data_IF_529017451242
#
_entry.id   IF_529017451242
#
_cell.length_a   1.000
_cell.length_b   1.000
_cell.length_c   1.000
_cell.angle_alpha   90.00
_cell.angle_beta   90.00
_cell.angle_gamma   90.00
#
_symmetry.space_group_name_H-M   'P 1'
#
loop_
_entity.id
_entity.type
_entity.pdbx_description
1 polymer ?
#
# COMPACT_ATOMS: atom_id res chain seq x y z
N UNK A 1 -11.80 23.85 -18.29
CA UNK A 1 -12.18 22.40 -18.09
C UNK A 1 -11.96 21.77 -17.20
N UNK A 2 -12.81 20.99 -16.02
CA UNK A 2 -12.24 20.32 -15.06
C UNK A 2 -12.17 19.11 -15.35
N UNK A 3 -10.98 18.44 -15.17
CA UNK A 3 -10.75 17.04 -15.30
C UNK A 3 -11.38 16.35 -14.35
N UNK A 4 -12.68 15.70 -14.60
CA UNK A 4 -13.48 14.93 -13.20
C UNK A 4 -12.82 13.81 -13.34
N UNK A 5 -11.65 13.64 -12.20
CA UNK A 5 -11.28 12.03 -11.87
C UNK A 5 -12.00 11.26 -11.55
N UNK A 6 -12.21 10.33 -12.32
CA UNK A 6 -12.96 9.50 -12.32
C UNK A 6 -12.18 8.20 -11.79
N UNK A 7 -12.63 8.29 -10.55
CA UNK A 7 -12.37 7.17 -9.27
C UNK A 7 -12.84 6.08 -9.11
N UNK A 8 -12.42 4.81 -9.68
CA UNK A 8 -12.41 3.63 -9.97
C UNK A 8 -13.04 3.26 -8.65
N UNK A 9 -14.09 2.88 -8.20
CA UNK A 9 -14.54 2.13 -6.81
C UNK A 9 -13.88 0.62 -6.41
N UNK A 10 -13.62 -0.22 -7.34
CA UNK A 10 -13.03 -1.30 -7.18
C UNK A 10 -11.41 -1.66 -7.10
N UNK A 11 -10.64 -0.42 -6.88
CA UNK A 11 -9.51 0.23 -6.71
C UNK A 11 -9.07 0.49 -5.13
N UNK A 12 -7.75 0.54 -4.91
CA UNK A 12 -7.73 1.46 -3.80
C UNK A 12 -7.00 2.69 -3.77
N UNK A 13 -6.44 3.48 -2.94
CA UNK A 13 -5.99 4.74 -3.28
C UNK A 13 -4.69 4.84 -2.72
N UNK A 14 -3.55 5.32 -3.78
CA UNK A 14 -2.27 5.86 -3.51
C UNK A 14 -2.45 7.02 -3.27
N UNK A 15 -1.84 7.80 -2.35
CA UNK A 15 -1.88 8.89 -1.70
C UNK A 15 -0.07 9.53 -2.07
N UNK A 16 -0.13 10.01 -3.24
CA UNK A 16 1.22 10.80 -3.00
C UNK A 16 1.78 12.39 -3.06
N UNK A 17 2.99 12.39 -2.31
CA UNK A 17 3.31 14.21 -2.26
C UNK A 17 4.40 14.06 -1.23
N UNK A 18 4.64 16.02 -0.60
CA UNK A 18 5.91 15.90 0.40
C UNK A 18 5.53 15.20 1.36
N UNK A 19 6.47 15.55 2.08
CA UNK A 19 6.40 14.79 3.90
C UNK A 19 5.57 15.50 4.31
N UNK A 20 5.04 15.57 5.36
CA UNK A 20 4.35 16.53 6.36
C UNK A 20 3.05 17.01 5.45
N UNK A 21 2.99 16.24 4.43
CA UNK A 21 0.73 16.88 3.96
C UNK A 21 -0.20 16.06 4.26
N UNK A 22 0.37 15.40 5.23
CA UNK A 22 -1.12 14.38 5.96
C UNK A 22 -1.69 13.83 5.44
N UNK A 23 -0.64 13.16 4.31
CA UNK A 23 -1.05 11.61 3.88
C UNK A 23 -1.65 10.63 4.96
N UNK A 24 -0.84 10.37 5.86
CA UNK A 24 -1.23 9.44 6.76
C UNK A 24 -2.21 9.41 7.45
N UNK A 25 -2.70 11.27 7.94
CA UNK A 25 -3.81 11.50 8.68
C UNK A 25 -5.17 11.09 7.91
N UNK A 26 -4.98 11.92 6.22
CA UNK A 26 -5.96 11.19 5.78
C UNK A 26 -6.81 9.78 5.55
N UNK A 27 -5.79 8.98 5.75
CA UNK A 27 -5.88 7.53 5.54
C UNK A 27 -6.53 7.02 6.61
N UNK A 28 -6.00 7.52 8.20
CA UNK A 28 -6.88 7.07 9.65
C UNK A 28 -7.97 7.99 9.51
N UNK A 29 -8.15 9.43 9.00
CA UNK A 29 -9.46 10.23 9.09
C UNK A 29 -10.89 8.87 7.91
N UNK A 30 -10.47 8.47 7.15
CA UNK A 30 -10.89 7.85 6.11
C UNK A 30 -11.32 6.58 6.30
N UNK A 31 -10.37 5.85 7.51
CA UNK A 31 -10.67 4.68 7.98
C UNK A 31 -11.90 5.11 8.89
N UNK A 32 -11.75 5.91 9.98
CA UNK A 32 -12.42 6.36 10.67
C UNK A 32 -14.13 6.84 10.45
N UNK A 33 -14.12 7.28 9.24
CA UNK A 33 -14.90 7.63 8.79
C UNK A 33 -15.89 5.90 7.90
N UNK A 34 -15.09 5.38 7.74
CA UNK A 34 -15.83 3.70 7.10
C UNK A 34 -15.76 2.83 7.99
N UNK A 35 -15.74 2.93 8.89
CA UNK A 35 -16.13 2.25 10.32
C UNK A 35 -17.65 1.68 10.23
N UNK A 36 -18.49 2.09 9.68
CA UNK A 36 -19.94 2.21 9.62
C UNK A 36 -20.18 1.06 8.30
N UNK A 37 -19.43 0.85 7.19
CA UNK A 37 -19.86 0.53 6.03
C UNK A 37 -18.81 -0.84 6.01
N UNK A 38 -18.37 -1.79 6.97
CA UNK A 38 -17.41 -3.19 6.90
C UNK A 38 -16.38 -3.17 5.58
N UNK A 39 -15.84 -2.22 5.32
CA UNK A 39 -14.87 -2.12 4.49
C UNK A 39 -13.60 -1.52 5.31
N UNK A 40 -13.21 -1.97 6.25
CA UNK A 40 -12.16 -1.57 7.48
C UNK A 40 -10.67 -1.97 6.63
N UNK A 41 -9.76 -1.49 6.38
CA UNK A 41 -8.65 -2.22 5.94
C UNK A 41 -7.54 -1.38 7.24
N UNK A 42 -6.70 -1.98 7.49
CA UNK A 42 -5.27 -2.01 8.74
C UNK A 42 -4.21 -1.55 7.96
N UNK A 43 -3.86 -0.29 8.90
CA UNK A 43 -2.88 0.68 8.30
C UNK A 43 -1.93 0.30 8.81
N UNK A 44 -0.23 -0.07 7.76
CA UNK A 44 1.03 -0.54 8.31
C UNK A 44 1.75 -0.13 7.57
N UNK A 45 2.50 0.19 8.85
CA UNK A 45 3.93 1.45 8.25
C UNK A 45 5.19 -0.19 7.49
N UNK A 46 5.43 0.35 6.63
CA UNK A 46 6.29 -0.14 5.41
C UNK A 46 7.44 -0.72 6.14
N UNK A 47 8.07 0.50 6.81
CA UNK A 47 9.25 0.09 7.91
C UNK A 47 9.07 -1.09 8.42
N UNK A 48 7.83 -0.94 9.59
CA UNK A 48 7.48 -2.02 10.50
C UNK A 48 7.41 -3.83 9.75
N UNK A 49 6.62 -3.75 8.59
CA UNK A 49 7.19 -4.47 7.41
C UNK A 49 8.44 -5.04 7.59
N UNK A 50 9.05 -4.44 6.99
CA UNK A 50 10.47 -4.80 7.33
C UNK A 50 11.42 -4.88 8.18
N UNK A 51 10.94 -4.58 9.51
CA UNK A 51 11.48 -5.36 10.74
C UNK A 51 10.47 -6.50 10.71
N UNK A 52 9.49 -6.84 10.42
CA UNK A 52 9.10 -8.24 10.42
C UNK A 52 9.46 -9.23 9.80
N UNK A 53 9.91 -8.73 8.30
CA UNK A 53 10.84 -9.41 7.86
C UNK A 53 12.47 -9.81 8.03
N UNK A 54 12.74 -8.76 8.65
CA UNK A 54 14.12 -9.62 9.28
C UNK A 54 14.10 -10.50 10.34
N UNK A 55 12.91 -10.17 10.74
CA UNK A 55 12.47 -11.31 12.51
C UNK A 55 11.97 -12.77 11.49
N UNK A 56 11.09 -12.35 10.75
CA UNK A 56 10.22 -13.31 10.39
C UNK A 56 10.58 -14.48 9.00
N UNK A 57 10.95 -13.90 8.11
CA UNK A 57 10.96 -13.92 6.81
C UNK A 57 10.09 -13.75 5.65
N UNK A 58 9.93 -15.09 4.76
CA UNK A 58 9.31 -15.19 3.53
C UNK A 58 8.02 -15.16 4.25
N UNK A 59 7.94 -15.79 6.02
CA UNK A 59 6.46 -15.82 5.91
C UNK A 59 5.48 -14.44 6.26
N UNK A 60 6.13 -13.15 6.35
CA UNK A 60 5.55 -11.67 6.34
C UNK A 60 5.04 -11.54 4.69
N UNK A 61 5.56 -12.10 3.82
CA UNK A 61 4.62 -12.14 2.26
C UNK A 61 3.78 -12.78 2.52
N UNK A 62 3.74 -14.25 2.92
CA UNK A 62 2.33 -14.77 3.22
C UNK A 62 1.68 -14.48 4.02
N UNK A 63 2.20 -13.48 5.15
CA UNK A 63 0.85 -12.81 6.05
C UNK A 63 0.29 -11.58 5.70
N UNK A 64 0.79 -11.18 4.88
CA UNK A 64 0.40 -9.97 4.29
C UNK A 64 -0.71 -10.39 2.78
N UNK A 65 -0.25 -11.58 2.30
CA UNK A 65 -1.14 -11.73 0.86
C UNK A 65 -1.84 -13.20 1.12
N UNK A 66 -1.33 -14.01 1.00
CA UNK A 66 -2.34 -15.77 1.39
C UNK A 66 -3.04 -15.55 2.86
N UNK A 67 -2.69 -15.05 3.61
CA UNK A 67 -3.26 -15.23 5.26
C UNK A 67 -4.06 -13.54 5.00
N UNK A 68 -4.22 -13.07 4.28
CA UNK A 68 -4.96 -11.80 4.42
C UNK A 68 -6.03 -11.84 3.80
N UNK A 69 -6.78 -12.90 4.51
CA UNK A 69 -8.13 -13.26 4.60
C UNK A 69 -8.56 -13.58 6.16
N UNK A 70 -9.95 -13.23 6.80
CA UNK A 70 -11.32 -13.35 7.74
C UNK A 70 -11.20 -14.99 7.00
N UNK A 71 -11.06 -16.02 8.18
CA UNK A 71 -12.00 -17.15 8.14
C UNK A 71 -13.11 -17.22 8.56
N UNK A 72 -14.26 -17.49 8.90
CA UNK A 72 -15.87 -17.44 8.77
C UNK A 72 -16.85 -18.51 8.67
N UNK A 73 -16.12 -19.64 9.02
CA UNK A 73 -16.53 -21.32 8.79
C UNK A 73 -15.70 -20.97 7.35
N UNK A 74 -16.61 -21.37 6.12
CA UNK A 74 -16.41 -21.66 4.95
C UNK A 74 -16.18 -20.38 4.02
N UNK A 75 -16.18 -19.33 4.89
CA UNK A 75 -16.58 -18.08 3.79
C UNK A 75 -15.06 -17.38 4.40
N UNK A 76 -14.52 -16.97 3.20
CA UNK A 76 -12.97 -16.02 3.67
C UNK A 76 -13.71 -14.96 3.12
N UNK A 77 -12.88 -13.48 4.08
CA UNK A 77 -13.70 -12.06 3.45
C UNK A 77 -11.70 -11.79 3.42
N UNK A 78 -11.59 -10.47 2.44
CA UNK A 78 -10.06 -9.81 2.54
C UNK A 78 -9.99 -9.05 4.08
N UNK A 79 -8.98 -9.26 3.86
CA UNK A 79 -8.19 -8.16 4.87
C UNK A 79 -7.60 -7.51 4.43
N UNK A 80 -8.05 -6.22 3.96
CA UNK A 80 -8.06 -5.05 3.24
C UNK A 80 -6.23 -4.10 4.18
N UNK A 81 -5.13 -3.56 3.51
CA UNK A 81 -4.00 -3.04 3.57
C UNK A 81 -3.94 -1.84 3.33
N UNK A 82 -3.31 -0.71 4.64
CA UNK A 82 -3.12 0.74 3.96
C UNK A 82 -1.75 0.31 4.36
N UNK A 83 -0.94 -0.13 3.37
CA UNK A 83 0.55 0.31 3.51
C UNK A 83 0.85 1.65 3.24
N UNK A 84 1.73 2.45 4.55
CA UNK A 84 2.15 3.72 5.14
C UNK A 84 3.45 4.23 4.36
N UNK A 85 3.55 5.21 3.96
CA UNK A 85 4.99 5.31 3.84
C UNK A 85 6.15 4.52 2.82
N UNK A 86 5.63 3.88 1.87
CA UNK A 86 6.45 3.16 0.53
C UNK A 86 7.20 4.04 0.10
N UNK A 87 8.92 3.17 0.48
CA UNK A 87 10.12 3.93 -0.06
C UNK A 87 10.81 4.44 1.22
N UNK A 88 10.18 4.14 2.69
CA UNK A 88 11.15 3.99 3.96
C UNK A 88 11.37 2.82 4.90
N UNK A 89 10.96 1.52 3.75
CA UNK A 89 11.85 0.38 4.25
C UNK A 89 13.02 0.24 3.47
N UNK A 90 14.11 -0.20 4.23
CA UNK A 90 15.38 -0.76 3.86
C UNK A 90 15.32 -1.80 2.78
N UNK A 91 16.53 -1.94 1.76
CA UNK A 91 16.57 -3.06 1.00
C UNK A 91 17.77 -3.92 2.16
N UNK A 92 16.87 -5.29 1.98
CA UNK A 92 16.78 -6.45 3.14
C UNK A 92 17.53 -7.22 2.25
N UNK A 93 18.95 -7.67 3.09
CA UNK A 93 19.44 -8.87 2.62
C UNK A 93 18.82 -10.41 3.81
N UNK A 94 18.26 -11.29 2.83
CA UNK A 94 17.89 -12.25 3.76
C UNK A 94 18.89 -13.70 2.35
N UNK A 95 19.38 -14.15 3.48
CA UNK A 95 20.20 -14.89 2.77
C UNK A 95 20.87 -15.09 2.10
N UNK A 96 21.97 -13.49 1.88
CA UNK A 96 23.08 -12.86 1.21
C UNK A 96 22.25 -12.53 -0.59
N UNK A 97 20.91 -12.31 -0.46
CA UNK A 97 19.91 -12.09 -1.49
C UNK A 97 19.48 -11.14 -1.27
N UNK A 98 19.38 -9.59 -1.85
CA UNK A 98 19.05 -8.44 -2.04
C UNK A 98 17.32 -9.26 -2.15
N UNK A 99 16.37 -8.41 -1.32
CA UNK A 99 14.67 -8.84 -1.25
C UNK A 99 14.43 -7.09 -1.01
N UNK A 100 13.53 -6.73 -1.97
CA UNK A 100 12.73 -5.82 -1.78
C UNK A 100 11.48 -6.33 -1.24
N UNK A 101 10.72 -6.30 0.23
CA UNK A 101 9.57 -7.05 0.77
C UNK A 101 8.76 -6.69 0.35
N UNK A 102 8.53 -5.16 0.18
CA UNK A 102 7.01 -4.33 -0.35
C UNK A 102 6.84 -4.31 -2.13
N UNK A 103 8.17 -4.66 -2.55
CA UNK A 103 7.67 -5.48 -3.83
C UNK A 103 7.16 -6.31 -4.46
N UNK A 104 7.39 -7.68 -3.48
CA UNK A 104 7.02 -8.84 -3.47
C UNK A 104 5.81 -8.66 -2.86
N UNK A 105 5.47 -8.25 -1.38
CA UNK A 105 4.14 -7.89 -0.94
C UNK A 105 2.61 -7.00 -1.99
N UNK A 106 3.51 -6.34 -2.49
CA UNK A 106 2.35 -5.29 -3.57
C UNK A 106 2.27 -6.42 -5.26
N UNK A 107 3.27 -6.98 -5.70
CA UNK A 107 2.97 -7.73 -6.62
C UNK A 107 2.35 -8.89 -6.58
N UNK A 108 2.43 -9.94 -5.26
CA UNK A 108 1.81 -10.97 -4.91
C UNK A 108 0.06 -10.18 -4.57
N UNK A 109 0.10 -9.25 -4.14
CA UNK A 109 -1.58 -9.02 -3.77
C UNK A 109 -1.98 -8.31 -5.10
N UNK A 110 -1.35 -7.69 -6.28
CA UNK A 110 -1.96 -7.57 -7.75
C UNK A 110 -2.60 -8.78 -7.81
N UNK A 111 -2.00 -10.21 -7.46
CA UNK A 111 -2.51 -11.25 -8.15
C UNK A 111 -4.23 -11.55 -7.41
N UNK A 112 -4.08 -11.22 -6.19
CA UNK A 112 -5.22 -11.22 -5.54
C UNK A 112 -5.92 -10.54 -5.43
N UNK A 113 -5.92 -8.88 -5.73
CA UNK A 113 -6.67 -8.29 -6.50
C UNK A 113 -7.37 -8.74 -7.35
N UNK A 114 -6.61 -8.96 -8.55
CA UNK A 114 -7.46 -9.44 -9.93
C UNK A 114 -8.79 -10.96 -9.38
N UNK A 115 -8.08 -11.51 -8.76
CA UNK A 115 -8.36 -12.90 -8.61
C UNK A 115 -9.75 -12.72 -7.64
N UNK A 116 -9.52 -11.90 -6.29
CA UNK A 116 -10.28 -12.19 -5.14
C UNK A 116 -10.40 -10.58 -4.63
N UNK A 117 -10.18 -10.12 -5.31
CA UNK A 117 -11.10 -8.42 -4.94
C UNK A 117 -10.09 -8.20 -4.02
N UNK A 118 -8.77 -8.37 -3.25
CA UNK A 118 -8.10 -8.25 -1.96
C UNK A 118 -7.62 -6.77 -2.50
N UNK A 119 -8.46 -5.14 -1.94
CA UNK A 119 -7.88 -4.47 -2.18
C UNK A 119 -7.00 -3.47 -1.27
N UNK A 120 -5.63 -3.06 -1.93
CA UNK A 120 -4.79 -2.29 -1.05
C UNK A 120 -4.63 -1.06 -1.18
N UNK A 121 -4.70 -0.10 -0.28
CA UNK A 121 -4.43 1.26 -0.09
C UNK A 121 -2.62 1.34 0.14
N UNK A 122 -2.45 2.55 -0.43
CA UNK A 122 -0.89 3.11 -0.23
C UNK A 122 -0.36 4.68 -0.16
N UNK A 123 0.58 5.10 0.49
CA UNK A 123 1.27 6.13 0.56
C UNK A 123 2.65 6.70 0.31
N UNK A 124 2.87 7.22 -0.26
CA UNK A 124 3.88 7.61 -0.84
C UNK A 124 4.67 9.17 -0.67
N UNK A 125 5.87 9.37 -0.39
CA UNK A 125 6.69 10.83 -0.53
C UNK A 125 7.17 10.92 -2.23
N UNK A 126 7.90 9.12 -2.78
CA UNK A 126 8.49 9.15 -3.96
C UNK A 126 7.46 9.47 -5.05
N UNK A 127 8.20 9.96 -6.19
CA UNK A 127 8.01 10.27 -7.83
C UNK A 127 7.77 8.85 -8.51
N UNK A 128 6.97 9.19 -9.02
CA UNK A 128 6.44 7.83 -10.35
C UNK A 128 8.09 6.97 -10.97
N UNK A 129 8.81 8.27 -11.07
CA UNK A 129 10.46 7.82 -11.37
C UNK A 129 10.83 7.14 -10.32
N UNK A 130 10.92 7.88 -9.34
CA UNK A 130 11.49 6.89 -8.06
C UNK A 130 11.06 5.77 -7.77
N UNK A 131 9.65 5.00 -7.81
CA UNK A 131 9.47 4.59 -7.81
C UNK A 131 9.62 3.23 -8.50
N UNK A 132 9.86 3.59 -10.02
CA UNK A 132 10.43 2.66 -10.82
C UNK A 132 12.15 2.06 -10.53
N UNK A 133 12.68 2.94 -10.37
CA UNK A 133 14.14 2.99 -9.79
C UNK A 133 14.17 2.12 -8.74
N UNK A 134 12.74 2.30 -7.67
CA UNK A 134 13.26 1.13 -6.38
C UNK A 134 12.70 -0.03 -6.19
N UNK A 135 11.74 -0.15 -7.08
CA UNK A 135 10.71 -1.45 -7.28
C UNK A 135 10.72 -1.55 -8.45
N UNK A 136 10.87 -0.80 -9.38
CA UNK A 136 11.10 -1.49 -10.91
C UNK A 136 10.12 -1.22 -11.76
N UNK A 137 10.17 -1.99 -13.09
CA UNK A 137 9.21 -1.19 -14.28
C UNK A 137 7.99 -2.21 -13.80
N UNK A 138 8.07 -3.33 -13.47
CA UNK A 138 7.25 -4.33 -13.49
C UNK A 138 5.82 -3.87 -12.16
N UNK A 139 6.51 -3.57 -11.12
CA UNK A 139 5.28 -3.12 -9.50
C UNK A 139 4.57 -1.65 -10.68
N UNK A 140 5.80 -0.64 -11.13
CA UNK A 140 5.17 0.56 -11.75
C UNK A 140 4.14 0.27 -11.79
N UNK A 141 3.85 -0.78 -13.35
CA UNK A 141 3.07 -0.69 -14.36
C UNK A 141 1.93 -1.44 -13.63
N UNK A 142 2.08 -2.36 -12.60
CA UNK A 142 0.88 -2.97 -11.60
C UNK A 142 0.56 -1.88 -10.72
N UNK A 143 0.88 -0.70 -10.37
CA UNK A 143 0.29 0.04 -9.35
C UNK A 143 -0.93 1.10 -10.41
N UNK A 144 -0.76 1.30 -11.47
CA UNK A 144 -1.60 1.76 -12.49
C UNK A 144 -3.07 0.99 -12.08
N UNK A 145 -2.86 -0.58 -12.48
CA UNK A 145 -4.38 -0.75 -12.17
C UNK A 145 -4.36 -1.20 -10.71
N UNK A 146 -4.28 -1.47 -9.95
CA UNK A 146 -4.57 -1.38 -8.41
C UNK A 146 -4.66 0.16 -7.78
N UNK A 147 -4.29 1.28 -7.92
CA UNK A 147 -4.83 2.00 -7.42
C UNK A 147 -5.40 3.54 -8.40
N UNK A 148 -6.06 4.11 -7.23
CA UNK A 148 -6.61 5.46 -8.03
C UNK A 148 -5.17 6.61 -7.65
N UNK A 149 -4.59 6.71 -8.21
CA UNK A 149 -3.85 7.67 -7.62
C UNK A 149 -4.07 9.49 -7.46
N UNK A 150 -4.15 9.84 -5.83
CA UNK A 150 -4.31 11.04 -5.44
C UNK A 150 -3.50 12.00 -4.99
N UNK A 151 -2.56 13.07 -5.90
CA UNK A 151 -0.99 13.51 -5.82
C UNK A 151 -1.61 14.78 -4.77
N UNK A 152 -0.72 15.14 -3.63
CA UNK A 152 -0.75 16.09 -3.08
C UNK A 152 0.56 17.51 -4.30
N UNK A 153 -0.03 18.65 -3.85
CA UNK A 153 0.66 19.54 -4.46
C UNK A 153 1.71 19.40 -3.62
N UNK A 154 2.98 19.66 -4.22
CA UNK A 154 4.36 20.16 -3.84
C UNK A 154 4.89 21.14 -3.21
N UNK A 155 3.64 22.56 -3.91
CA UNK A 155 3.74 22.92 -2.36
C UNK A 155 3.05 22.91 -1.20
N UNK A 156 2.02 22.03 -1.38
CA UNK A 156 1.52 21.80 0.48
C UNK A 156 3.04 21.52 1.59
N UNK A 157 2.57 22.87 2.52
CA UNK A 157 3.52 23.12 3.65
C UNK A 157 3.49 21.89 4.20
N UNK A 158 4.51 21.69 5.44
CA UNK A 158 4.27 20.72 6.08
C UNK A 158 3.52 21.14 7.27
N UNK A 159 2.81 20.22 7.63
CA UNK A 159 1.53 20.39 8.47
C UNK A 159 1.70 19.87 10.10
N UNK A 160 2.85 19.89 10.23
CA UNK A 160 3.36 19.03 11.67
C UNK A 160 4.03 20.00 12.42
N UNK A 161 3.90 21.39 12.10
CA UNK A 161 3.99 22.54 12.94
C UNK A 161 2.92 23.03 13.79
#
# INVERSE_FOLDING_TARGET
MCNEYQIALNKGILLSGPIGCGKTTLMHLMKYLNNQNQSIYLIKSCRDVSFEFIKDGYDVVHRYTRQSFYKNGSNETPKHYCFDDLGTENNLKFYGNECNIMAEILLSRYDLFINRKLITHLTTNLAASEIEVFYGNRLRSRMRELFNLIPFDNATLDKRK
#
